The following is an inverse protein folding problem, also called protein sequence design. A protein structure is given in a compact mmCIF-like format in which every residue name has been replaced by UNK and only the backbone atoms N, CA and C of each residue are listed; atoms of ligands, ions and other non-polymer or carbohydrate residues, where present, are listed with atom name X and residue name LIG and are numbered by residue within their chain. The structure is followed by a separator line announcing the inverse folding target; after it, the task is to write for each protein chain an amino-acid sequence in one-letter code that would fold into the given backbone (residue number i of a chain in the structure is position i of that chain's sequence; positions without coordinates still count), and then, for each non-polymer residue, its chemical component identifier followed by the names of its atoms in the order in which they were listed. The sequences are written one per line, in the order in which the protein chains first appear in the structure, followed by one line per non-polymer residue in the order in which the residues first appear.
data_IF_890843963490
#
_entry.id   IF_890843963490
#
_cell.length_a   1.000
_cell.length_b   1.000
_cell.length_c   1.000
_cell.angle_alpha   90.00
_cell.angle_beta   90.00
_cell.angle_gamma   90.00
#
_symmetry.space_group_name_H-M   'P 1'
#
loop_
_entity.id
_entity.type
_entity.pdbx_description
1 polymer ?
#
# COMPACT_ATOMS: atom_id res chain seq x y z
N UNK A 1 30.05 -2.21 18.07
CA UNK A 1 29.94 -1.73 16.55
C UNK A 1 28.94 -1.72 15.89
N UNK A 2 28.34 -0.65 15.63
CA UNK A 2 27.00 -1.24 14.86
C UNK A 2 27.06 -0.66 13.70
N UNK A 3 26.79 -2.38 13.25
CA UNK A 3 27.01 -2.22 11.57
C UNK A 3 25.27 -1.91 11.09
N UNK A 4 25.35 -0.43 10.30
CA UNK A 4 24.03 -0.19 9.99
C UNK A 4 23.16 -0.96 9.06
N UNK A 5 21.44 -0.92 9.04
CA UNK A 5 20.76 -0.90 8.43
C UNK A 5 21.27 -0.83 7.17
N UNK A 6 21.74 0.15 6.46
CA UNK A 6 22.42 0.31 5.21
C UNK A 6 22.82 -1.07 4.61
N UNK A 7 23.40 -2.45 5.51
CA UNK A 7 23.64 -3.51 4.39
C UNK A 7 22.71 -4.69 4.06
N UNK A 8 21.57 -4.74 4.84
CA UNK A 8 20.59 -5.49 4.70
C UNK A 8 20.19 -4.93 2.90
N UNK A 9 19.59 -3.86 2.94
CA UNK A 9 18.77 -3.59 1.71
C UNK A 9 19.82 -3.53 0.73
N UNK A 10 20.93 -3.16 0.44
CA UNK A 10 21.94 -3.06 -0.10
C UNK A 10 22.35 -4.47 -0.70
N UNK A 11 21.83 -5.90 -0.10
CA UNK A 11 21.50 -6.87 -0.34
C UNK A 11 20.60 -7.69 -1.19
N UNK A 12 19.70 -6.63 -1.69
CA UNK A 12 18.97 -7.46 -2.48
C UNK A 12 19.35 -7.70 -3.27
N UNK A 13 18.96 -8.61 -4.21
CA UNK A 13 19.45 -9.32 -5.46
C UNK A 13 18.76 -8.47 -6.52
N UNK A 14 18.78 -7.40 -7.19
CA UNK A 14 18.70 -7.69 -8.45
C UNK A 14 19.07 -8.54 -9.60
N UNK A 15 17.83 -9.14 -9.79
CA UNK A 15 17.77 -10.01 -10.83
C UNK A 15 18.28 -9.39 -12.05
N UNK A 16 19.31 -9.39 -12.53
CA UNK A 16 20.34 -9.01 -13.77
C UNK A 16 21.61 -9.38 -13.41
N UNK A 17 22.45 -10.54 -13.77
CA UNK A 17 23.54 -10.48 -13.68
C UNK A 17 24.48 -9.17 -14.74
N UNK A 18 25.13 -8.33 -14.58
CA UNK A 18 26.08 -7.93 -15.17
C UNK A 18 27.66 -8.00 -14.26
N UNK A 19 28.20 -7.89 -14.72
CA UNK A 19 29.77 -8.18 -14.16
C UNK A 19 30.36 -7.11 -13.71
N UNK A 20 30.99 -6.63 -12.71
CA UNK A 20 31.79 -6.06 -12.10
C UNK A 20 32.93 -5.42 -12.65
N UNK A 21 32.72 -3.94 -12.38
CA UNK A 21 33.81 -3.20 -12.22
C UNK A 21 34.24 -2.82 -10.62
N UNK A 22 35.26 -2.81 -10.32
CA UNK A 22 35.67 -2.29 -8.85
C UNK A 22 36.49 -1.09 -9.09
N UNK A 23 35.01 -0.08 -8.05
CA UNK A 23 35.74 1.27 -8.03
C UNK A 23 34.64 1.85 -6.92
N UNK A 24 35.25 1.74 -6.12
CA UNK A 24 34.93 2.11 -4.56
C UNK A 24 35.29 3.33 -4.78
N UNK A 25 33.84 4.23 -4.87
CA UNK A 25 33.53 5.44 -4.63
C UNK A 25 32.68 5.55 -3.20
N UNK A 26 33.12 6.13 -1.82
CA UNK A 26 32.45 6.61 -0.54
C UNK A 26 31.31 7.68 -1.37
N UNK A 27 30.21 7.48 -1.58
CA UNK A 27 29.23 8.17 -1.70
C UNK A 27 28.58 8.62 -0.39
N UNK A 28 29.42 9.39 0.01
CA UNK A 28 28.67 9.75 1.75
C UNK A 28 26.89 10.48 1.20
N UNK A 29 26.07 9.51 1.45
CA UNK A 29 24.95 10.00 1.09
C UNK A 29 24.04 10.81 2.08
N UNK A 30 24.01 11.91 1.99
CA UNK A 30 23.59 13.09 2.92
C UNK A 30 22.03 13.06 2.06
N UNK A 31 20.79 12.10 2.67
CA UNK A 31 19.88 12.12 1.70
C UNK A 31 18.70 13.25 2.39
N UNK A 32 18.58 13.92 1.35
CA UNK A 32 17.73 15.47 1.44
C UNK A 32 16.23 15.00 1.29
N UNK A 33 16.08 13.69 1.74
CA UNK A 33 14.72 13.22 0.98
C UNK A 33 13.81 13.66 2.64
N UNK A 34 12.63 14.76 2.54
CA UNK A 34 11.64 14.57 3.04
C UNK A 34 10.53 13.95 3.10
N UNK A 35 9.75 13.28 4.65
CA UNK A 35 8.69 12.64 4.30
C UNK A 35 7.52 13.30 4.74
N UNK A 36 6.13 13.31 4.11
CA UNK A 36 5.01 13.49 5.06
C UNK A 36 3.93 12.47 5.28
N UNK A 37 3.84 12.33 6.26
CA UNK A 37 2.61 11.04 6.73
C UNK A 37 1.00 11.64 6.26
N UNK A 38 0.47 10.75 6.16
CA UNK A 38 -1.08 10.95 5.32
C UNK A 38 -1.96 10.07 5.96
N UNK A 39 -2.68 9.94 7.04
CA UNK A 39 -3.74 8.79 7.53
C UNK A 39 -5.03 9.21 7.59
N UNK A 40 -5.24 10.60 7.05
CA UNK A 40 -7.14 10.53 7.18
C UNK A 40 -7.03 10.38 5.50
N UNK A 41 -8.26 9.94 5.21
CA UNK A 41 -8.95 9.84 3.46
C UNK A 41 -9.09 11.16 3.26
N UNK A 42 -9.50 12.19 3.66
CA UNK A 42 -10.00 13.44 2.91
C UNK A 42 -8.33 14.00 2.39
N UNK A 43 -7.40 13.85 3.37
CA UNK A 43 -6.36 14.47 3.11
C UNK A 43 -5.69 13.53 2.20
N UNK A 44 -5.97 12.35 2.22
CA UNK A 44 -5.39 11.40 0.87
C UNK A 44 -5.79 11.70 -0.53
N UNK A 45 -6.82 11.79 -0.29
CA UNK A 45 -7.11 13.04 -1.96
C UNK A 45 -6.89 14.19 -1.94
N UNK A 46 -6.67 14.59 -1.19
CA UNK A 46 -6.19 16.09 -1.60
C UNK A 46 -4.64 16.38 -1.50
N UNK A 47 -3.60 15.38 -1.65
CA UNK A 47 -2.50 15.51 -1.30
C UNK A 47 -2.53 14.73 -2.80
N UNK A 48 -3.20 13.76 -3.45
CA UNK A 48 -3.19 13.32 -4.55
C UNK A 48 -3.42 14.71 -6.29
N UNK A 49 -4.51 14.99 -5.41
CA UNK A 49 -4.79 16.35 -6.31
C UNK A 49 -3.76 17.54 -6.63
N UNK A 50 -3.34 17.79 -5.49
CA UNK A 50 -2.10 18.94 -5.57
C UNK A 50 -1.20 18.18 -6.00
N UNK A 51 -0.69 16.79 -5.79
CA UNK A 51 0.45 16.01 -6.51
C UNK A 51 0.62 16.29 -8.03
N UNK A 52 -1.04 15.71 -8.66
CA UNK A 52 -1.08 15.36 -9.99
C UNK A 52 -1.28 17.41 -10.48
N UNK A 53 -1.79 17.88 -9.80
CA UNK A 53 -1.97 19.50 -10.23
C UNK A 53 -0.26 20.10 -10.43
N UNK A 54 0.71 19.56 -9.35
CA UNK A 54 1.77 19.99 -9.68
C UNK A 54 2.55 19.83 -10.50
N UNK A 55 2.15 18.50 -11.42
CA UNK A 55 3.31 17.81 -12.25
C UNK A 55 3.44 18.52 -13.41
N UNK A 56 4.36 18.78 -14.34
CA UNK A 56 5.07 19.40 -15.21
C UNK A 56 5.49 18.59 -16.45
N UNK A 57 5.77 17.25 -16.41
CA UNK A 57 6.39 16.48 -17.27
C UNK A 57 5.83 15.39 -17.28
N UNK A 58 5.66 14.13 -16.27
CA UNK A 58 5.70 12.99 -16.24
C UNK A 58 4.48 12.92 -14.57
N UNK A 59 3.24 12.22 -15.32
CA UNK A 59 3.12 11.55 -14.05
C UNK A 59 3.23 10.14 -14.17
N UNK A 60 3.07 8.94 -13.14
CA UNK A 60 3.35 7.55 -13.10
C UNK A 60 2.04 7.20 -12.10
N UNK A 61 0.81 6.81 -12.23
CA UNK A 61 0.18 5.89 -11.30
C UNK A 61 0.12 4.33 -11.20
N UNK A 62 0.39 3.39 -10.19
CA UNK A 62 0.35 2.12 -10.18
C UNK A 62 -1.04 2.03 -8.70
N UNK A 63 -2.17 1.24 -9.11
CA UNK A 63 -3.13 0.95 -8.31
C UNK A 63 -3.54 -0.25 -8.07
N UNK A 64 -4.16 -1.10 -7.20
CA UNK A 64 -4.90 -2.08 -7.27
C UNK A 64 -6.38 -2.27 -7.53
N UNK A 65 -7.01 -1.63 -6.44
CA UNK A 65 -8.73 -0.90 -7.27
C UNK A 65 -8.93 0.73 -7.14
N UNK A 66 -9.10 0.54 -8.52
CA UNK A 66 -8.81 1.63 -8.89
C UNK A 66 -10.70 1.75 -9.02
N UNK A 67 -11.99 2.86 -8.95
CA UNK A 67 -13.12 2.71 -9.08
C UNK A 67 -13.45 3.89 -9.70
N UNK A 68 -14.19 4.32 -10.66
CA UNK A 68 -14.91 5.82 -10.99
C UNK A 68 -16.17 6.15 -10.29
N UNK A 69 -16.34 5.58 -9.12
CA UNK A 69 -17.11 6.36 -7.74
C UNK A 69 -16.48 8.20 -7.67
N UNK A 70 -17.06 8.58 -6.84
CA UNK A 70 -16.56 10.20 -6.58
C UNK A 70 -15.16 10.65 -6.49
N UNK A 71 -14.46 9.85 -5.39
CA UNK A 71 -13.08 10.57 -5.03
C UNK A 71 -12.16 9.60 -6.20
N UNK A 72 -12.48 8.75 -6.94
CA UNK A 72 -12.00 7.99 -8.04
C UNK A 72 -11.90 8.99 -9.48
N UNK A 73 -13.46 9.62 -9.58
CA UNK A 73 -13.69 10.20 -10.50
C UNK A 73 -12.86 11.73 -10.39
N UNK A 74 -12.78 12.70 -8.86
CA UNK A 74 -11.89 13.13 -9.32
C UNK A 74 -10.09 13.11 -9.63
N UNK A 75 -9.72 12.15 -9.26
CA UNK A 75 -8.20 11.74 -9.63
C UNK A 75 -8.22 11.85 -10.89
N UNK A 76 -9.29 10.85 -11.90
CA UNK A 76 -9.33 10.49 -13.22
C UNK A 76 -9.35 12.59 -14.02
N UNK A 77 -9.78 13.26 -13.35
CA UNK A 77 -10.53 14.69 -13.58
C UNK A 77 -8.97 15.09 -13.66
N UNK A 78 -8.68 15.01 -12.46
CA UNK A 78 -6.96 15.78 -12.01
C UNK A 78 -5.88 15.12 -13.60
N UNK A 79 -6.21 13.82 -13.74
CA UNK A 79 -5.29 12.73 -14.60
C UNK A 79 -5.80 13.71 -16.14
N UNK A 80 -6.86 13.73 -16.01
CA UNK A 80 -7.05 14.38 -17.55
C UNK A 80 -6.50 16.03 -17.47
N UNK A 81 -7.02 16.41 -16.77
CA UNK A 81 -6.35 18.06 -16.93
C UNK A 81 -4.50 17.91 -16.54
N UNK A 82 -4.15 17.09 -16.17
CA UNK A 82 -2.45 17.02 -16.50
C UNK A 82 -2.48 16.67 -17.93
N UNK A 83 -2.78 15.85 -18.34
CA UNK A 83 -2.90 15.37 -19.80
C UNK A 83 -3.28 16.64 -20.82
N UNK A 84 -4.04 17.35 -20.46
CA UNK A 84 -4.19 19.02 -21.22
C UNK A 84 -3.54 19.63 -21.08
N UNK A 85 -2.56 19.61 -19.67
CA UNK A 85 -1.55 20.52 -19.76
C UNK A 85 0.10 20.11 -20.66
N UNK A 86 0.04 18.81 -21.31
CA UNK A 86 0.61 18.33 -22.32
C UNK A 86 1.51 17.05 -21.30
N UNK A 87 1.36 17.04 -19.90
CA UNK A 87 1.64 16.39 -19.03
C UNK A 87 1.87 14.61 -19.41
N UNK A 88 3.06 13.90 -19.23
CA UNK A 88 2.61 12.46 -20.35
C UNK A 88 2.11 11.71 -18.77
N UNK A 89 0.99 11.10 -18.94
CA UNK A 89 0.06 10.12 -17.78
C UNK A 89 0.33 8.56 -17.96
N UNK A 90 1.21 7.87 -17.48
CA UNK A 90 1.52 6.43 -17.57
C UNK A 90 0.73 5.84 -16.70
N UNK A 91 -0.15 5.12 -16.92
CA UNK A 91 -1.42 4.07 -15.67
C UNK A 91 -1.06 2.53 -15.68
N UNK A 92 -0.99 2.03 -14.74
CA UNK A 92 -0.85 0.58 -14.28
C UNK A 92 -1.66 0.22 -13.44
N UNK A 93 -2.70 -0.58 -14.07
CA UNK A 93 -3.80 -1.03 -12.80
C UNK A 93 -3.98 -2.65 -12.72
N UNK A 94 -4.09 -3.06 -11.51
CA UNK A 94 -4.41 -4.61 -11.59
C UNK A 94 -5.60 -5.06 -12.49
N UNK A 95 -5.60 -6.28 -13.54
CA UNK A 95 -6.01 -6.17 -14.39
C UNK A 95 -7.65 -6.79 -14.21
N UNK A 96 -7.42 -7.16 -13.01
CA UNK A 96 -8.99 -8.31 -12.72
C UNK A 96 -9.68 -7.33 -12.28
N UNK A 97 -9.45 -6.01 -11.50
CA UNK A 97 -10.26 -4.92 -10.86
C UNK A 97 -10.49 -4.14 -11.76
N UNK A 98 -9.69 -3.58 -13.13
CA UNK A 98 -9.94 -2.62 -14.25
C UNK A 98 -10.81 -3.57 -15.00
N UNK A 99 -11.06 -4.38 -14.97
CA UNK A 99 -12.08 -5.32 -15.62
C UNK A 99 -13.26 -4.93 -15.56
N UNK A 100 -13.33 -5.38 -14.05
CA UNK A 100 -14.70 -5.27 -13.45
C UNK A 100 -15.13 -3.76 -12.92
N UNK A 101 -13.96 -3.33 -12.59
CA UNK A 101 -14.70 -2.14 -11.92
C UNK A 101 -14.33 -0.35 -12.75
N UNK A 102 -13.16 -0.05 -13.58
CA UNK A 102 -13.01 0.69 -14.43
C UNK A 102 -13.61 0.98 -15.63
N UNK A 103 -13.08 -0.64 -16.83
CA UNK A 103 -13.12 -0.30 -18.28
C UNK A 103 -14.20 0.22 -18.76
N UNK A 104 -14.98 -0.38 -18.21
CA UNK A 104 -17.01 0.08 -18.49
C UNK A 104 -17.22 1.44 -17.95
N UNK A 105 -16.57 2.61 -17.61
CA UNK A 105 -16.41 3.37 -17.13
C UNK A 105 -16.48 4.85 -18.18
N UNK A 106 -17.45 5.62 -18.95
CA UNK A 106 -17.04 6.43 -19.42
C UNK A 106 -16.16 7.62 -19.07
N UNK A 107 -16.40 7.70 -17.85
CA UNK A 107 -15.26 9.06 -17.71
C UNK A 107 -13.59 8.59 -17.60
N UNK A 108 -13.65 7.21 -17.14
CA UNK A 108 -12.09 6.47 -17.51
C UNK A 108 -11.55 6.27 -19.16
N UNK A 109 -12.57 5.95 -19.38
CA UNK A 109 -12.40 5.97 -21.44
C UNK A 109 -11.91 7.27 -21.51
N UNK A 110 -12.93 7.67 -21.25
CA UNK A 110 -12.47 9.64 -21.66
C UNK A 110 -10.73 10.18 -21.52
N UNK A 111 -10.09 9.31 -20.37
CA UNK A 111 -8.84 9.80 -20.36
C UNK A 111 -8.20 8.71 -20.59
N UNK A 112 -8.67 7.41 -21.26
CA UNK A 112 -7.95 6.83 -21.49
C UNK A 112 -7.77 6.89 -23.15
N UNK A 113 -8.39 8.18 -23.54
CA UNK A 113 -8.53 8.16 -24.99
C UNK A 113 -7.66 9.16 -25.63
N UNK A 114 -7.59 10.12 -24.35
CA UNK A 114 -6.24 10.92 -24.43
C UNK A 114 -5.05 10.53 -25.01
N UNK A 115 -4.63 11.71 -25.83
CA UNK A 115 -2.92 11.18 -27.09
C UNK A 115 -1.58 11.45 -25.65
N UNK A 116 -1.92 12.28 -24.61
CA UNK A 116 -0.91 11.90 -23.88
C UNK A 116 -1.07 11.16 -22.44
N UNK A 117 -2.05 9.93 -22.52
CA UNK A 117 -2.26 9.30 -21.60
C UNK A 117 -1.88 7.76 -22.28
N UNK A 118 -1.27 6.58 -21.59
CA UNK A 118 -1.10 5.41 -21.61
C UNK A 118 -1.88 4.65 -20.65
N UNK A 119 -1.89 3.78 -20.80
CA UNK A 119 -2.66 2.75 -19.69
C UNK A 119 -2.30 1.15 -19.99
N UNK A 120 -2.00 0.25 -18.85
CA UNK A 120 -2.06 -1.10 -18.94
C UNK A 120 -2.99 -1.37 -17.89
N UNK A 121 -2.86 -2.62 -18.36
CA UNK A 121 -3.70 -3.36 -16.99
C UNK A 121 -2.72 -4.88 -17.08
N UNK A 122 -2.49 -4.86 -15.78
CA UNK A 122 -1.41 -6.01 -15.23
C UNK A 122 -1.98 -7.01 -15.14
N UNK A 123 -1.70 -7.83 -16.12
CA UNK A 123 -2.44 -9.41 -16.05
C UNK A 123 -3.69 -9.96 -15.85
N UNK A 124 -4.18 -9.07 -16.67
CA UNK A 124 -6.10 -9.41 -17.21
C UNK A 124 -6.31 -11.13 -17.19
N UNK A 125 -7.79 -11.44 -17.01
CA UNK A 125 -8.00 -12.74 -17.38
C UNK A 125 -7.61 -12.73 -18.59
N UNK A 126 -6.77 -14.13 -18.85
CA UNK A 126 -6.77 -14.41 -20.06
C UNK A 126 -7.48 -16.23 -20.28
N UNK A 127 -8.13 -16.66 -20.63
CA UNK A 127 -8.88 -17.99 -20.87
C UNK A 127 -7.93 -18.84 -21.02
N UNK A 128 -7.01 -18.53 -21.48
CA UNK A 128 -5.87 -19.44 -22.04
C UNK A 128 -4.76 -19.51 -20.76
N UNK A 129 -4.96 -18.36 -20.03
CA UNK A 129 -4.06 -18.79 -19.17
C UNK A 129 -4.25 -18.29 -17.67
N UNK A 130 -5.62 -19.19 -17.26
CA UNK A 130 -6.27 -19.31 -15.77
C UNK A 130 -5.07 -19.28 -14.41
N UNK A 131 -3.95 -19.65 -15.04
CA UNK A 131 -3.24 -20.09 -13.79
C UNK A 131 -2.40 -18.96 -12.81
N UNK A 132 -2.60 -17.83 -13.81
CA UNK A 132 -1.72 -16.55 -13.85
C UNK A 132 -2.98 -15.64 -12.72
N UNK A 133 -4.35 -15.95 -12.62
CA UNK A 133 -5.62 -15.46 -12.09
C UNK A 133 -5.04 -14.86 -10.87
N UNK A 134 -3.88 -15.57 -9.87
CA UNK A 134 -3.76 -14.51 -8.76
C UNK A 134 -2.43 -14.04 -8.31
N UNK A 135 -1.75 -14.00 -9.95
CA UNK A 135 -0.89 -13.25 -9.30
C UNK A 135 -1.57 -11.50 -9.78
N UNK A 136 -1.66 -10.70 -8.87
CA UNK A 136 -2.21 -9.61 -8.83
C UNK A 136 -1.11 -8.12 -8.59
N UNK A 137 -1.46 -7.16 -9.36
CA UNK A 137 -0.26 -6.05 -8.79
C UNK A 137 -1.44 -5.28 -7.81
N UNK A 138 -0.68 -5.26 -6.33
CA UNK A 138 -1.04 -4.75 -4.97
C UNK A 138 -0.30 -3.37 -4.59
N UNK A 139 0.30 -3.17 -5.07
CA UNK A 139 1.02 -1.94 -5.81
C UNK A 139 0.04 -0.47 -5.95
N UNK A 140 0.91 0.41 -4.98
CA UNK A 140 -0.15 1.92 -4.71
C UNK A 140 0.75 2.89 -5.19
N UNK A 141 1.27 3.31 -5.81
CA UNK A 141 1.95 4.63 -5.68
C UNK A 141 1.67 5.80 -7.08
N UNK A 142 2.24 6.97 -6.90
CA UNK A 142 2.02 8.22 -7.52
C UNK A 142 3.32 8.62 -8.05
N UNK A 143 3.77 8.90 -8.82
CA UNK A 143 5.21 9.77 -9.17
C UNK A 143 5.15 10.65 -9.77
N UNK A 144 5.70 11.73 -9.62
CA UNK A 144 5.54 13.43 -10.51
C UNK A 144 6.87 13.56 -10.40
N UNK A 145 7.05 13.73 -11.88
CA UNK A 145 8.20 14.31 -12.51
C UNK A 145 9.38 13.68 -11.78
N UNK A 146 9.46 12.38 -11.84
CA UNK A 146 10.31 11.44 -11.80
C UNK A 146 11.22 11.66 -10.13
N UNK A 147 10.67 12.38 -9.24
CA UNK A 147 11.41 12.95 -7.98
C UNK A 147 10.38 12.60 -6.99
N UNK A 148 9.38 13.62 -7.24
CA UNK A 148 8.46 13.35 -5.85
C UNK A 148 7.53 12.21 -5.90
N UNK A 149 7.08 11.14 -4.81
CA UNK A 149 6.52 10.38 -4.99
C UNK A 149 5.43 10.17 -3.68
N UNK A 150 4.18 9.88 -3.69
CA UNK A 150 3.48 8.97 -2.84
C UNK A 150 3.38 7.71 -2.70
N UNK A 151 3.08 6.83 -1.97
CA UNK A 151 2.81 5.30 -1.88
C UNK A 151 2.45 5.00 -0.49
N UNK A 152 1.44 3.87 -0.65
CA UNK A 152 1.09 3.45 1.12
C UNK A 152 0.22 2.20 0.82
N UNK A 153 -0.68 2.26 1.22
CA UNK A 153 -1.96 1.03 1.00
C UNK A 153 -3.27 1.43 0.49
N UNK A 154 -3.63 2.87 0.22
CA UNK A 154 -4.67 3.35 -0.27
C UNK A 154 -5.02 3.20 -1.63
N UNK A 155 -6.01 1.91 -2.28
CA UNK A 155 -6.54 2.04 -2.89
C UNK A 155 -7.30 3.13 -3.57
N UNK A 156 -8.02 3.92 -5.13
CA UNK A 156 -8.14 4.87 -5.47
C UNK A 156 -9.69 4.33 -5.53
N UNK A 157 -10.73 4.79 -4.00
CA UNK A 157 -12.20 4.41 -4.04
C UNK A 157 -12.76 5.50 -2.82
N UNK A 158 -13.79 5.37 -3.07
CA UNK A 158 -14.47 6.44 -1.74
C UNK A 158 -13.93 5.81 -0.44
N UNK A 159 -14.01 4.56 -0.45
CA UNK A 159 -13.36 3.34 0.34
C UNK A 159 -12.14 4.04 1.32
N UNK A 160 -11.48 4.77 0.54
CA UNK A 160 -9.89 5.01 0.80
C UNK A 160 -9.66 6.39 1.21
N UNK A 161 -10.57 7.32 0.02
CA UNK A 161 -10.46 8.59 -0.38
C UNK A 161 -11.37 9.34 -0.42
N UNK A 162 -12.56 9.10 -0.20
CA UNK A 162 -13.61 9.66 0.28
C UNK A 162 -14.34 10.51 1.56
N UNK A 163 -14.36 11.35 1.74
CA UNK A 163 -14.88 12.70 2.68
C UNK A 163 -16.04 12.29 3.67
N UNK A 164 -16.59 10.94 3.18
CA UNK A 164 -18.06 10.84 3.65
C UNK A 164 -19.16 10.95 2.75
N UNK A 165 -20.28 10.44 3.63
CA UNK A 165 -21.63 9.47 2.90
C UNK A 165 -21.03 8.25 2.56
N UNK A 166 -20.44 7.33 2.65
CA UNK A 166 -20.22 6.28 2.70
C UNK A 166 -19.83 5.40 4.20
N UNK A 167 -21.17 5.05 4.78
CA UNK A 167 -21.26 4.30 5.82
C UNK A 167 -19.65 3.60 6.62
N UNK A 168 -19.14 2.64 5.39
CA UNK A 168 -18.44 2.67 5.05
C UNK A 168 -16.65 2.83 4.92
N UNK A 169 -15.60 3.09 5.64
CA UNK A 169 -14.47 3.91 5.42
C UNK A 169 -12.95 2.80 5.61
N UNK A 170 -12.19 2.26 5.25
CA UNK A 170 -10.93 1.94 5.96
C UNK A 170 -10.24 3.23 6.11
N UNK A 171 -9.83 2.44 6.98
CA UNK A 171 -8.47 4.02 8.01
C UNK A 171 -7.16 2.72 6.46
N UNK A 172 -6.40 3.86 6.50
CA UNK A 172 -5.01 3.38 5.53
C UNK A 172 -3.86 4.39 5.70
N UNK A 173 -3.18 4.25 5.34
CA UNK A 173 -1.24 5.19 5.34
C UNK A 173 -0.49 5.16 3.84
N UNK A 174 -0.64 6.37 3.54
CA UNK A 174 -0.03 7.03 2.90
C UNK A 174 1.70 7.47 3.45
N UNK A 175 2.67 7.62 2.27
CA UNK A 175 3.62 8.54 2.55
C UNK A 175 4.15 8.86 1.33
N UNK A 176 4.06 10.78 1.44
CA UNK A 176 4.69 11.50 0.63
C UNK A 176 6.16 11.40 0.37
N UNK A 177 7.14 11.29 -0.68
CA UNK A 177 8.55 11.55 -0.54
C UNK A 177 9.04 12.66 -1.18
N UNK A 178 9.43 13.72 -0.88
CA UNK A 178 9.69 14.98 -1.32
C UNK A 178 11.04 14.97 -1.07
N UNK A 179 12.42 15.62 -2.19
CA UNK A 179 14.21 15.35 -2.56
C UNK A 179 14.30 16.95 -3.34
N UNK A 180 13.39 17.88 -2.88
CA UNK A 180 13.59 19.02 -3.59
C UNK A 180 13.20 19.07 -5.04
N UNK A 181 13.00 18.58 -5.84
CA UNK A 181 12.43 17.99 -7.10
C UNK A 181 13.86 17.55 -7.52
N UNK A 182 15.26 16.95 -7.19
CA UNK A 182 15.74 15.40 -7.90
C UNK A 182 15.54 14.43 -7.02
N UNK A 183 16.09 13.54 -8.89
CA UNK A 183 15.88 11.79 -8.44
C UNK A 183 16.77 11.63 -7.63
N UNK A 184 16.57 10.97 -6.76
CA UNK A 184 17.42 10.15 -5.49
C UNK A 184 17.41 8.59 -5.51
N UNK A 185 17.82 8.38 -4.86
CA UNK A 185 18.12 6.77 -4.64
C UNK A 185 16.79 5.79 -4.28
N UNK A 186 15.85 6.39 -3.90
CA UNK A 186 14.71 5.58 -3.63
C UNK A 186 13.60 6.06 -4.85
N UNK A 187 13.58 7.22 -5.39
CA UNK A 187 13.19 7.34 -6.45
C UNK A 187 13.46 7.01 -7.84
N UNK A 188 14.54 6.42 -7.77
CA UNK A 188 15.76 5.79 -9.14
C UNK A 188 14.93 4.42 -8.83
N UNK A 189 14.70 3.67 -7.77
CA UNK A 189 14.60 2.01 -7.32
C UNK A 189 13.26 2.04 -7.66
N UNK A 190 12.37 3.06 -7.45
CA UNK A 190 10.81 2.99 -7.69
C UNK A 190 10.78 3.21 -9.00
N UNK A 191 11.30 4.30 -9.90
CA UNK A 191 11.30 4.14 -11.16
C UNK A 191 11.86 3.07 -12.26
N UNK A 192 12.77 2.52 -11.57
CA UNK A 192 13.42 0.59 -12.21
C UNK A 192 12.09 -0.13 -12.21
N UNK A 193 11.64 -0.63 -10.89
CA UNK A 193 10.93 -1.01 -10.75
C UNK A 193 9.64 -1.09 -10.98
N UNK A 194 9.34 0.38 -11.42
CA UNK A 194 7.60 0.47 -12.34
C UNK A 194 8.20 0.13 -13.98
N UNK A 195 9.25 0.58 -14.15
CA UNK A 195 10.05 0.06 -15.84
C UNK A 195 9.74 -1.07 -15.92
N UNK A 196 10.42 -2.67 -15.06
CA UNK A 196 10.24 -3.83 -15.24
C UNK A 196 8.89 -4.13 -14.84
N UNK A 197 7.62 -3.18 -14.23
CA UNK A 197 6.25 -3.65 -14.43
C UNK A 197 5.78 -3.36 -15.31
N UNK A 198 6.26 -2.38 -15.96
CA UNK A 198 5.22 -1.58 -17.72
C UNK A 198 5.74 -2.41 -18.59
N UNK A 199 6.68 -3.28 -18.61
CA UNK A 199 7.62 -4.29 -19.80
C UNK A 199 7.31 -5.67 -19.58
N UNK A 200 6.21 -5.79 -18.63
CA UNK A 200 5.88 -7.24 -18.62
C UNK A 200 5.22 -7.52 -20.01
N UNK A 201 5.25 -8.51 -20.41
CA UNK A 201 4.30 -9.62 -21.45
C UNK A 201 2.96 -9.60 -21.07
N UNK A 202 2.82 -9.97 -19.97
CA UNK A 202 1.50 -10.46 -19.25
C UNK A 202 0.54 -9.02 -19.12
N UNK A 203 1.14 -7.94 -19.30
CA UNK A 203 0.41 -6.68 -19.76
C UNK A 203 -0.65 -6.20 -20.86
N UNK A 204 -1.52 -5.58 -20.49
CA UNK A 204 -2.52 -5.46 -21.85
C UNK A 204 -2.75 -3.92 -21.79
N UNK A 205 -1.76 -3.22 -22.76
CA UNK A 205 -2.66 -2.18 -23.02
C UNK A 205 -3.89 -1.89 -23.57
N UNK A 206 -4.39 -0.10 -22.79
CA UNK A 206 -5.89 -0.25 -22.47
C UNK A 206 -6.21 1.12 -23.66
N UNK A 207 -7.05 1.12 -24.46
CA UNK A 207 -7.00 2.47 -25.22
C UNK A 207 -9.01 2.49 -25.38
N UNK A 208 -9.17 3.55 -25.35
CA UNK A 208 -10.50 3.83 -25.85
C UNK A 208 -10.75 4.70 -26.76
N UNK A 209 -11.66 4.96 -27.70
CA UNK A 209 -12.01 5.62 -29.10
C UNK A 209 -12.33 6.77 -28.91
N UNK A 210 -11.99 8.04 -28.74
CA UNK A 210 -11.89 9.35 -28.74
C UNK A 210 -13.22 9.83 -29.35
N UNK A 211 -13.48 9.18 -30.91
CA UNK A 211 -14.49 9.58 -31.65
C UNK A 211 -15.81 8.99 -31.25
N UNK A 212 -15.66 8.25 -29.88
CA UNK A 212 -17.10 7.61 -29.44
C UNK A 212 -17.89 8.46 -28.77
N UNK A 213 -19.45 8.75 -29.33
CA UNK A 213 -20.22 10.00 -28.37
C UNK A 213 -20.29 9.47 -26.95
N UNK A 214 -20.05 8.66 -26.22
CA UNK A 214 -20.03 8.19 -25.21
C UNK A 214 -18.49 9.11 -24.38
N UNK A 215 -17.64 8.95 -24.63
CA UNK A 215 -16.29 9.60 -24.36
C UNK A 215 -16.46 10.90 -24.61
N UNK A 216 -16.86 11.40 -25.88
CA UNK A 216 -16.88 12.72 -26.18
C UNK A 216 -17.52 13.69 -24.79
N UNK A 217 -18.81 12.78 -24.26
CA UNK A 217 -19.68 13.33 -23.01
C UNK A 217 -19.13 13.22 -22.50
N UNK A 218 -17.99 12.41 -21.66
CA UNK A 218 -17.78 11.98 -20.76
C UNK A 218 -16.21 13.37 -20.99
N UNK A 219 -16.08 13.48 -21.86
CA UNK A 219 -14.39 14.20 -21.42
C UNK A 219 -15.25 15.85 -21.16
N UNK A 220 -16.28 16.14 -21.40
CA UNK A 220 -16.59 17.46 -21.55
C UNK A 220 -17.09 17.04 -19.67
N UNK A 221 -17.57 16.43 -19.15
CA UNK A 221 -17.61 16.13 -17.62
C UNK A 221 -16.08 16.32 -16.72
N UNK A 222 -14.99 15.50 -17.56
CA UNK A 222 -14.02 15.81 -16.69
C UNK A 222 -13.72 17.05 -16.57
N UNK A 223 -13.63 17.44 -18.50
CA UNK A 223 -13.17 19.07 -17.96
C UNK A 223 -13.76 20.12 -17.23
N UNK A 224 -15.02 20.01 -16.57
CA UNK A 224 -15.92 20.29 -15.86
C UNK A 224 -15.53 20.54 -14.61
N UNK A 225 -15.19 18.95 -14.46
CA UNK A 225 -14.78 18.98 -13.06
C UNK A 225 -13.59 19.20 -12.60
N UNK A 226 -12.35 19.02 -13.86
CA UNK A 226 -11.08 19.71 -13.55
C UNK A 226 -11.40 20.94 -12.84
N UNK A 227 -12.25 21.76 -13.93
CA UNK A 227 -12.13 22.57 -13.24
C UNK A 227 -12.91 23.52 -12.24
N UNK A 228 -13.26 22.68 -11.32
CA UNK A 228 -14.45 22.56 -10.04
C UNK A 228 -13.23 22.44 -9.22
N UNK A 229 -12.07 21.61 -9.40
CA UNK A 229 -11.37 21.04 -8.21
C UNK A 229 -10.22 21.96 -8.24
N UNK A 230 -9.83 22.23 -9.91
CA UNK A 230 -8.89 23.30 -9.53
C UNK A 230 -8.83 25.10 -9.45
N UNK A 231 -10.20 25.03 -9.14
CA UNK A 231 -10.68 26.77 -8.38
C UNK A 231 -10.80 26.22 -7.12
N UNK A 232 -10.97 24.99 -6.45
CA UNK A 232 -10.67 25.10 -5.05
C UNK A 232 -10.07 25.74 -3.97
N UNK A 233 -10.14 26.25 -3.33
CA UNK A 233 -9.56 27.11 -2.44
C UNK A 233 -8.50 26.11 -1.90
N UNK A 234 -8.60 24.75 -1.30
CA UNK A 234 -8.04 23.94 -1.03
C UNK A 234 -7.24 23.34 -1.35
N UNK A 235 -6.75 23.34 -2.91
CA UNK A 235 -5.73 23.32 -4.17
C UNK A 235 -4.98 24.36 -3.77
N UNK A 236 -4.22 23.87 -2.94
CA UNK A 236 -2.68 25.60 -2.82
C UNK A 236 -1.78 25.01 -3.06
N UNK A 237 -0.35 25.65 -3.02
CA UNK A 237 0.95 25.20 -3.44
C UNK A 237 0.80 24.64 -1.66
N UNK A 238 2.01 23.25 -2.22
CA UNK A 238 2.48 22.42 -0.97
C UNK A 238 3.94 23.12 -0.57
N UNK A 239 3.46 23.47 0.90
CA UNK A 239 4.80 24.08 1.47
C UNK A 239 5.67 22.71 1.69
N UNK A 240 7.02 22.46 0.97
CA UNK A 240 7.51 21.38 1.64
C UNK A 240 8.27 21.35 2.59
N UNK A 241 8.33 22.64 3.24
CA UNK A 241 9.43 22.93 4.69
C UNK A 241 8.60 22.39 6.00
N UNK A 242 7.45 23.05 5.73
CA UNK A 242 6.27 23.20 6.52
C UNK A 242 5.29 22.08 6.79
N UNK A 243 5.35 21.11 5.78
CA UNK A 243 4.29 20.12 5.77
C UNK A 243 4.78 19.08 5.72
N UNK A 244 6.25 18.49 5.86
CA UNK A 244 7.32 17.75 5.72
C UNK A 244 8.59 17.01 6.74
N UNK A 245 8.38 16.20 7.02
CA UNK A 245 9.73 15.85 8.11
C UNK A 245 11.25 15.70 7.53
N UNK A 246 12.04 16.03 7.67
CA UNK A 246 13.27 15.38 7.37
C UNK A 246 13.67 14.02 7.49
N UNK A 247 14.04 13.19 6.93
CA UNK A 247 14.77 12.03 7.04
C UNK A 247 16.23 11.80 7.03
N UNK A 248 16.70 10.91 8.23
CA UNK A 248 18.49 10.28 7.72
C UNK A 248 18.21 9.47 6.53
N UNK A 249 16.93 8.35 6.66
CA UNK A 249 17.15 7.90 5.08
C UNK A 249 16.17 7.36 4.72
N UNK A 250 15.16 7.29 3.51
CA UNK A 250 14.42 6.70 2.85
C UNK A 250 15.39 5.38 1.78
N UNK A 251 14.07 4.06 1.83
CA UNK A 251 14.86 2.88 1.06
C UNK A 251 13.70 2.18 0.83
N UNK A 252 13.50 2.12 -0.74
CA UNK A 252 11.89 1.31 -1.11
C UNK A 252 13.04 -0.10 -0.96
N UNK A 253 11.43 -1.27 -0.42
CA UNK A 253 12.14 -2.70 -0.53
C UNK A 253 10.86 -2.74 -1.58
N UNK A 254 10.75 -3.77 -2.49
CA UNK A 254 10.01 -4.03 -2.92
C UNK A 254 10.03 -6.09 -3.55
N UNK A 255 9.36 -6.76 -3.40
CA UNK A 255 8.80 -8.14 -4.06
C UNK A 255 9.25 -7.92 -5.70
N UNK A 256 8.69 -9.77 -5.87
CA UNK A 256 9.21 -9.84 -7.48
C UNK A 256 7.97 -9.48 -7.56
N UNK A 257 8.10 -8.45 -9.26
CA UNK A 257 7.46 -8.24 -9.61
C UNK A 257 6.72 -9.01 -10.91
N UNK A 258 7.35 -10.04 -11.24
CA UNK A 258 6.47 -10.78 -12.12
C UNK A 258 5.17 -11.39 -11.90
N UNK A 259 4.03 -12.10 -12.93
CA UNK A 259 2.99 -12.51 -12.69
C UNK A 259 3.48 -14.41 -12.68
N UNK A 260 4.13 -14.86 -12.23
CA UNK A 260 4.81 -16.16 -12.13
C UNK A 260 6.05 -16.73 -11.18
N UNK A 261 5.50 -17.82 -10.14
CA UNK A 261 6.50 -18.55 -9.44
C UNK A 261 7.22 -17.05 -8.98
N UNK A 262 6.82 -16.49 -7.84
CA UNK A 262 7.26 -15.65 -6.88
C UNK A 262 8.11 -16.46 -5.68
N UNK A 263 9.59 -15.81 -5.55
CA UNK A 263 9.76 -15.83 -4.09
C UNK A 263 9.58 -15.09 -3.10
N UNK A 264 9.17 -15.58 -1.56
CA UNK A 264 8.91 -14.43 -0.91
C UNK A 264 10.32 -13.39 -0.41
N UNK A 265 10.70 -12.82 -1.64
CA UNK A 265 11.68 -11.93 -1.00
C UNK A 265 11.35 -10.86 -0.18
N UNK A 266 10.76 -10.03 -0.64
CA UNK A 266 9.81 -9.13 0.51
C UNK A 266 9.29 -9.58 1.82
N UNK A 267 8.96 -10.60 2.20
CA UNK A 267 8.86 -11.02 3.62
C UNK A 267 10.21 -11.41 4.39
N UNK A 268 11.00 -12.15 3.49
CA UNK A 268 12.19 -12.78 4.08
C UNK A 268 13.01 -10.88 4.38
N UNK A 269 13.28 -9.86 4.01
CA UNK A 269 13.81 -8.70 3.84
C UNK A 269 13.26 -7.73 5.11
N UNK A 270 11.97 -7.96 5.27
CA UNK A 270 11.03 -7.71 6.46
C UNK A 270 11.27 -8.11 7.53
N UNK A 271 11.30 -9.88 7.92
CA UNK A 271 11.83 -10.15 8.92
C UNK A 271 13.38 -10.17 9.24
N UNK A 272 14.34 -10.02 8.18
CA UNK A 272 15.78 -9.83 8.82
C UNK A 272 15.80 -8.26 9.37
N UNK A 273 15.10 -7.08 8.98
CA UNK A 273 14.77 -6.15 9.58
C UNK A 273 14.32 -5.88 10.97
N UNK A 274 13.25 -6.67 10.70
CA UNK A 274 12.89 -7.11 12.47
C UNK A 274 13.53 -7.69 13.21
N UNK A 275 14.70 -8.56 12.99
CA UNK A 275 15.66 -9.42 13.87
C UNK A 275 16.49 -8.42 14.47
N UNK A 276 16.96 -7.18 13.93
CA UNK A 276 17.90 -6.57 14.32
C UNK A 276 17.00 -5.22 15.49
N UNK A 277 16.01 -5.44 15.67
CA UNK A 277 15.49 -4.60 16.49
C UNK A 277 15.84 -4.96 17.94
N UNK A 278 16.39 -4.14 18.68
CA UNK A 278 16.85 -4.10 20.02
C UNK A 278 15.53 -4.00 21.91
N UNK A 279 14.89 -3.41 21.34
CA UNK A 279 13.63 -3.01 21.87
C UNK A 279 12.39 -3.71 21.73
N UNK A 280 11.54 -3.13 20.83
CA UNK A 280 10.59 -4.17 20.37
C UNK A 280 10.00 -3.54 19.00
N UNK A 281 8.78 -4.03 18.55
CA UNK A 281 8.32 -4.09 17.39
C UNK A 281 6.81 -4.08 17.33
N UNK A 282 6.17 -3.06 16.84
CA UNK A 282 5.04 -2.97 16.91
C UNK A 282 4.50 -3.10 15.00
N UNK A 283 4.03 -4.72 14.84
CA UNK A 283 3.42 -4.88 13.34
C UNK A 283 1.72 -4.06 13.39
N UNK A 284 1.41 -3.73 12.58
CA UNK A 284 0.12 -3.37 11.86
C UNK A 284 -0.37 -3.93 10.65
N UNK A 285 -1.27 -4.59 10.43
CA UNK A 285 -1.93 -5.27 9.49
C UNK A 285 -3.40 -5.92 9.80
N UNK A 286 -3.90 -5.56 8.68
CA UNK A 286 -5.51 -5.53 8.29
C UNK A 286 -5.91 -7.00 8.96
N UNK A 287 -5.30 -7.93 8.62
CA UNK A 287 -5.29 -9.63 9.09
C UNK A 287 -4.24 -9.82 9.01
N UNK A 288 -4.31 -11.73 9.63
CA UNK A 288 -2.51 -12.14 9.33
C UNK A 288 -3.34 -13.61 8.94
N UNK A 289 -2.86 -14.03 8.06
CA UNK A 289 -3.25 -15.34 6.90
C UNK A 289 -1.50 -16.24 6.94
N UNK A 290 -1.20 -16.41 7.40
CA UNK A 290 0.42 -17.20 7.83
C UNK A 290 0.25 -18.96 7.54
N UNK A 291 1.28 -19.25 6.61
CA UNK A 291 1.95 -20.58 6.34
C UNK A 291 3.32 -21.05 7.64
N UNK A 292 3.33 -22.20 7.60
CA UNK A 292 4.37 -22.74 8.52
C UNK A 292 5.78 -21.57 8.14
N UNK A 293 5.81 -21.68 7.02
CA UNK A 293 7.62 -20.33 6.73
C UNK A 293 7.36 -19.21 7.12
N UNK A 294 5.94 -18.33 7.09
CA UNK A 294 5.58 -17.23 8.07
C UNK A 294 5.64 -17.38 9.05
N UNK A 295 5.37 -18.58 10.00
CA UNK A 295 5.53 -18.83 11.42
C UNK A 295 6.80 -18.77 12.05
N UNK A 296 7.16 -19.64 11.41
CA UNK A 296 8.67 -19.69 11.82
C UNK A 296 9.46 -18.32 11.75
N UNK A 297 9.04 -17.44 10.82
CA UNK A 297 10.33 -16.20 10.53
C UNK A 297 9.21 -15.03 11.39
N UNK A 298 8.63 -15.64 12.24
CA UNK A 298 8.03 -14.34 13.54
C UNK A 298 8.62 -14.61 14.45
N UNK A 299 8.84 -16.18 14.63
CA UNK A 299 9.10 -17.18 15.86
C UNK A 299 10.71 -16.42 15.87
N UNK A 300 11.73 -16.30 14.61
CA UNK A 300 13.16 -16.00 14.98
C UNK A 300 13.19 -14.75 15.40
N UNK A 301 11.82 -13.66 15.21
CA UNK A 301 12.18 -12.36 15.16
C UNK A 301 11.62 -12.15 16.63
N UNK A 302 10.69 -12.91 17.20
CA UNK A 302 10.58 -13.14 18.78
C UNK A 302 11.20 -13.53 19.49
N UNK A 303 12.24 -14.69 19.33
CA UNK A 303 13.36 -14.81 20.03
C UNK A 303 14.32 -14.33 20.65
N UNK A 304 14.50 -12.56 19.75
CA UNK A 304 15.29 -11.72 20.27
C UNK A 304 14.45 -10.41 20.77
N UNK A 305 13.60 -10.08 20.13
CA UNK A 305 12.87 -8.76 20.49
C UNK A 305 11.18 -9.08 20.53
N UNK A 306 10.48 -8.21 21.51
CA UNK A 306 9.40 -8.26 21.66
C UNK A 306 8.66 -7.74 20.19
N UNK A 307 6.89 -8.44 19.79
CA UNK A 307 6.49 -8.06 18.70
C UNK A 307 5.34 -7.55 19.18
N UNK A 308 4.63 -6.83 18.94
CA UNK A 308 3.33 -6.42 19.53
C UNK A 308 2.39 -6.26 17.58
N UNK A 309 1.57 -7.14 17.90
CA UNK A 309 0.63 -6.87 16.48
C UNK A 309 -0.30 -6.07 16.71
N UNK A 310 -0.74 -5.70 16.03
CA UNK A 310 -2.09 -4.56 15.86
C UNK A 310 -3.02 -5.00 14.64
N UNK A 311 -4.18 -6.17 14.82
CA UNK A 311 -5.10 -6.13 13.48
C UNK A 311 -6.39 -6.37 13.46
N UNK A 312 -7.91 -5.78 12.75
CA UNK A 312 -8.57 -5.85 13.31
C UNK A 312 -9.43 -7.28 14.14
N UNK A 313 -10.24 -6.72 15.29
CA UNK A 313 -10.98 -7.36 15.39
C UNK A 313 -12.06 -8.16 14.47
N UNK A 314 -12.22 -9.33 14.73
CA UNK A 314 -12.59 -10.40 13.59
C UNK A 314 -14.20 -9.82 12.98
N UNK A 315 -15.14 -9.10 14.66
CA UNK A 315 -16.01 -8.37 14.31
C UNK A 315 -16.25 -7.10 13.44
N UNK A 316 -15.16 -6.65 13.36
CA UNK A 316 -14.57 -5.37 12.60
C UNK A 316 -14.14 -5.23 11.67
N UNK A 317 -13.30 -6.49 11.13
CA UNK A 317 -12.75 -6.48 9.86
C UNK A 317 -13.49 -6.53 8.99
N UNK A 318 -12.97 -5.73 7.47
CA UNK A 318 -13.45 -5.21 6.01
C UNK A 318 -13.76 -6.86 5.22
N UNK A 319 -12.62 -7.84 5.73
CA UNK A 319 -12.30 -8.91 4.79
C UNK A 319 -12.67 -10.02 5.88
N UNK A 320 -14.21 -10.68 5.55
CA UNK A 320 -14.83 -11.16 6.50
C UNK A 320 -14.09 -12.95 5.62
N UNK A 321 -13.54 -13.37 5.18
CA UNK A 321 -12.38 -14.58 4.70
C UNK A 321 -11.20 -14.31 5.74
N UNK A 322 -10.38 -13.41 5.42
CA UNK A 322 -9.27 -13.61 6.16
C UNK A 322 -9.43 -13.34 7.82
N UNK A 323 -10.74 -13.15 8.02
CA UNK A 323 -11.05 -12.58 9.76
C UNK A 323 -11.50 -13.88 10.32
N UNK A 324 -12.12 -14.89 9.08
CA UNK A 324 -12.16 -15.96 9.37
C UNK A 324 -10.82 -17.23 9.28
N UNK A 325 -10.26 -17.00 8.33
CA UNK A 325 -8.80 -17.69 8.31
C UNK A 325 -8.27 -17.12 9.87
N UNK A 326 -8.06 -16.26 10.23
CA UNK A 326 -7.20 -15.41 11.43
C UNK A 326 -7.85 -16.54 12.60
N UNK A 327 -9.26 -16.43 13.04
CA UNK A 327 -9.96 -17.02 14.05
C UNK A 327 -9.49 -18.96 14.21
N UNK A 328 -9.26 -19.11 13.03
CA UNK A 328 -8.88 -20.68 12.70
C UNK A 328 -6.77 -20.61 13.22
N UNK A 329 -6.42 -19.73 13.05
CA UNK A 329 -4.89 -19.98 13.28
C UNK A 329 -4.11 -19.06 13.99
N UNK A 330 -5.44 -18.42 15.19
CA UNK A 330 -4.76 -17.14 15.87
C UNK A 330 -4.23 -17.99 16.86
N UNK A 331 -4.49 -19.39 17.48
CA UNK A 331 -3.61 -19.77 18.28
C UNK A 331 -1.86 -20.69 17.93
N UNK A 332 -2.22 -20.82 16.66
CA UNK A 332 -0.93 -20.64 15.95
C UNK A 332 0.50 -19.44 15.82
N UNK A 333 -0.72 -18.14 15.80
CA UNK A 333 0.12 -17.25 15.37
C UNK A 333 1.03 -16.80 17.13
N UNK A 334 -0.13 -16.70 17.88
CA UNK A 334 0.49 -16.51 19.22
C UNK A 334 1.50 -17.48 19.82
N UNK A 335 1.61 -19.34 19.44
CA UNK A 335 2.65 -19.52 19.70
C UNK A 335 4.03 -19.16 19.05
N UNK A 336 3.69 -18.18 17.62
CA UNK A 336 5.13 -17.81 17.12
C UNK A 336 5.87 -16.45 18.64
N UNK A 337 4.92 -16.22 19.74
CA UNK A 337 5.48 -15.83 20.68
C UNK A 337 5.01 -13.54 20.49
N UNK A 338 4.06 -13.52 19.57
CA UNK A 338 3.70 -12.21 19.25
C UNK A 338 2.36 -12.19 20.40
N UNK A 339 2.32 -10.67 20.84
CA UNK A 339 1.13 -10.19 21.15
C UNK A 339 0.69 -9.94 20.37
N UNK A 340 -1.18 -9.94 20.40
CA UNK A 340 -2.20 -9.71 19.50
C UNK A 340 -2.86 -8.60 19.88
N UNK A 341 -3.10 -7.72 19.34
CA UNK A 341 -3.84 -6.71 19.89
C UNK A 341 -4.91 -6.60 19.03
N UNK A 342 -5.96 -7.18 19.38
CA UNK A 342 -7.81 -7.00 18.50
C UNK A 342 -8.11 -5.40 18.77
N UNK A 343 -8.04 -4.64 17.44
CA UNK A 343 -8.69 -3.62 17.18
C UNK A 343 -9.78 -3.25 17.14
N UNK A 344 -10.60 -2.71 17.71
CA UNK A 344 -12.59 -2.45 17.18
C UNK A 344 -12.28 -1.06 17.47
N UNK A 345 -11.67 -0.66 16.07
CA UNK A 345 -12.55 0.67 15.99
C UNK A 345 -13.49 0.97 15.32
N UNK A 346 -14.01 2.38 15.00
CA UNK A 346 -15.37 2.76 14.19
C UNK A 346 -15.34 2.25 12.41
N UNK A 347 -14.06 2.37 12.20
CA UNK A 347 -13.88 1.48 10.44
C UNK A 347 -12.88 0.64 10.76
N UNK A 348 -12.95 -0.15 9.44
CA UNK A 348 -11.87 -1.23 9.28
C UNK A 348 -10.68 -0.86 9.24
N UNK A 349 -9.33 -1.34 10.11
CA UNK A 349 -8.14 -1.08 9.54
C UNK A 349 -7.23 -1.86 8.63
N UNK A 350 -6.69 -0.72 7.54
CA UNK A 350 -6.28 -1.05 6.20
C UNK A 350 -4.55 -0.97 6.22
N UNK A 351 -3.86 -0.56 7.33
CA UNK A 351 -2.47 -0.01 7.30
C UNK A 351 -2.00 -0.88 7.37
N UNK A 352 -0.45 -0.82 6.77
CA UNK A 352 0.62 -2.00 6.43
C UNK A 352 1.77 -0.96 6.51
N UNK A 353 1.65 -0.99 8.32
CA UNK A 353 3.44 -0.53 9.13
C UNK A 353 3.58 -1.58 10.33
N UNK A 354 5.50 -1.34 10.14
CA UNK A 354 6.41 -2.17 11.15
C UNK A 354 6.80 -1.09 11.67
N UNK A 355 7.02 -0.73 12.99
CA UNK A 355 7.98 0.17 13.61
C UNK A 355 8.78 -0.46 14.84
N UNK A 356 9.94 -0.37 13.97
CA UNK A 356 11.21 -0.93 14.82
C UNK A 356 12.01 -0.11 15.71
N UNK A 357 11.87 -0.47 17.31
CA UNK A 357 12.52 0.17 17.58
C UNK A 357 12.02 1.58 17.83
N UNK A 358 12.45 2.84 18.50
CA UNK A 358 12.35 4.35 18.33
C UNK A 358 12.25 5.61 16.45
N UNK A 359 12.65 4.59 15.79
CA UNK A 359 13.67 4.73 14.68
C UNK A 359 12.99 4.74 13.59
N UNK A 360 13.02 3.57 13.22
CA UNK A 360 12.67 3.16 11.78
C UNK A 360 11.20 2.87 12.03
N UNK A 361 10.62 3.35 10.77
CA UNK A 361 9.24 3.13 10.42
C UNK A 361 8.94 2.33 8.48
N UNK A 362 8.32 0.86 8.59
CA UNK A 362 8.05 0.41 7.21
C UNK A 362 6.79 0.81 6.89
N UNK A 363 6.32 1.13 5.98
CA UNK A 363 5.17 1.47 5.69
C UNK A 363 4.93 1.25 3.88
N UNK A 364 3.81 0.57 3.82
CA UNK A 364 3.94 0.08 2.02
C UNK A 364 2.40 -0.88 2.16
N UNK A 365 2.33 -1.77 0.66
CA UNK A 365 1.19 -2.30 0.33
C UNK A 365 1.47 -3.65 1.21
N UNK A 366 2.33 -4.42 1.50
CA UNK A 366 2.74 -5.64 1.96
C UNK A 366 1.50 -6.12 3.47
N UNK A 367 0.49 -6.93 2.87
CA UNK A 367 -0.23 -7.53 4.00
C UNK A 367 0.33 -8.66 4.89
N UNK A 368 0.49 -8.87 5.94
CA UNK A 368 1.12 -9.91 6.67
C UNK A 368 -0.25 -11.50 6.02
N UNK A 369 0.26 -11.55 4.69
CA UNK A 369 -0.27 -12.96 4.72
C UNK A 369 0.44 -13.32 2.81
N UNK A 370 -0.02 -14.63 2.46
CA UNK A 370 0.12 -15.81 2.01
C UNK A 370 0.32 -15.38 0.82
N UNK A 371 -0.81 -14.56 0.33
CA UNK A 371 -0.83 -13.52 -1.16
C UNK A 371 -0.03 -12.40 -1.25
N UNK A 372 0.38 -11.50 -0.46
CA UNK A 372 1.30 -10.63 -0.47
C UNK A 372 2.60 -11.43 -0.37
N UNK A 373 3.28 -12.21 0.15
CA UNK A 373 4.41 -12.83 0.37
C UNK A 373 4.60 -14.04 -0.99
N UNK A 374 3.52 -14.54 -1.70
CA UNK A 374 4.11 -15.69 -2.85
C UNK A 374 3.57 -15.23 -4.01
N UNK A 375 2.32 -14.13 -4.10
CA UNK A 375 1.50 -13.82 -5.19
C UNK A 375 1.43 -12.77 -6.28
N UNK A 376 1.31 -11.81 -5.13
CA UNK A 376 1.21 -10.13 -5.29
C UNK A 376 2.42 -9.38 -5.39
N UNK A 377 2.06 -8.56 -6.05
CA UNK A 377 3.37 -7.51 -6.55
C UNK A 377 3.09 -6.77 -5.34
N UNK A 378 3.98 -5.85 -4.06
CA UNK A 378 4.30 -5.65 -3.29
C UNK A 378 5.92 -4.82 -2.86
N UNK A 379 5.24 -3.66 -2.32
CA UNK A 379 6.20 -3.05 -2.11
C UNK A 379 6.24 -2.08 -0.75
N UNK A 380 7.14 -1.69 0.20
CA UNK A 380 7.52 -1.26 1.43
C UNK A 380 8.42 -0.32 1.54
N UNK A 381 8.30 1.13 2.04
CA UNK A 381 9.16 2.15 2.36
C UNK A 381 9.58 1.65 3.20
N UNK A 382 10.58 2.15 3.66
CA UNK A 382 11.60 1.98 5.13
C UNK A 382 12.18 3.13 5.37
N UNK A 383 12.09 3.85 6.42
CA UNK A 383 12.45 5.38 6.35
C UNK A 383 12.83 5.45 7.98
N UNK A 384 13.79 5.81 8.03
CA UNK A 384 14.67 6.30 8.90
C UNK A 384 14.38 7.91 9.49
N UNK A 385 13.25 7.76 10.40
CA UNK A 385 12.94 9.07 10.46
C UNK A 385 12.66 8.62 12.45
N UNK A 386 13.67 9.37 13.29
CA UNK A 386 12.67 9.20 14.69
C UNK A 386 11.17 9.78 14.88
N UNK A 387 11.10 11.36 14.56
CA UNK A 387 9.72 12.25 14.85
C UNK A 387 8.82 11.26 13.93
N UNK A 388 8.92 10.73 13.12
CA UNK A 388 8.04 9.99 12.08
C UNK A 388 7.37 8.64 12.86
N UNK A 389 8.44 8.15 13.69
CA UNK A 389 8.11 6.96 14.22
C UNK A 389 6.98 7.05 15.42
N UNK A 390 7.86 8.11 16.29
CA UNK A 390 6.94 8.51 17.36
C UNK A 390 5.66 9.00 17.01
N UNK A 391 4.99 9.95 15.99
CA UNK A 391 3.70 9.97 15.66
C UNK A 391 2.94 8.56 15.52
N UNK A 392 3.40 7.31 14.64
CA UNK A 392 3.12 6.17 14.43
C UNK A 392 3.15 5.54 15.67
N UNK A 393 4.07 5.51 16.62
CA UNK A 393 3.85 4.70 18.05
C UNK A 393 2.37 5.19 18.51
N UNK A 394 2.80 6.61 18.82
CA UNK A 394 1.50 6.81 19.85
C UNK A 394 -0.32 6.91 18.92
N UNK A 395 -0.33 7.02 17.71
CA UNK A 395 -1.49 5.89 17.28
C UNK A 395 -1.60 4.57 17.59
N UNK A 396 -0.31 3.98 17.09
CA UNK A 396 -0.95 3.05 17.72
C UNK A 396 -1.16 2.45 19.21
N UNK A 397 -0.25 3.20 19.77
CA UNK A 397 -0.82 3.25 21.33
C UNK A 397 -2.26 3.38 21.53
N UNK A 398 -3.00 4.33 20.67
CA UNK A 398 -4.12 4.91 20.59
C UNK A 398 -5.26 3.74 20.17
N UNK A 399 -4.33 3.02 19.38
CA UNK A 399 -5.34 1.74 19.05
C UNK A 399 -5.45 0.68 19.77
N UNK A 400 -4.36 0.53 20.40
CA UNK A 400 -4.34 -0.53 21.91
C UNK A 400 -5.02 -0.11 23.29
N UNK A 401 -5.28 1.13 23.21
CA UNK A 401 -6.44 1.67 24.16
C UNK A 401 -8.31 1.45 23.40
N UNK A 402 -8.33 1.11 22.55
CA UNK A 402 -9.54 0.49 21.88
C UNK A 402 -9.60 -0.91 21.67
N UNK A 403 -8.54 -1.32 21.86
CA UNK A 403 -8.07 -2.86 21.42
C UNK A 403 -8.36 -3.98 22.61
N UNK A 404 -8.18 -5.21 22.57
CA UNK A 404 -7.98 -6.45 23.24
C UNK A 404 -6.82 -6.86 23.08
N UNK A 405 -6.32 -6.57 24.05
CA UNK A 405 -4.48 -7.62 23.86
C UNK A 405 -4.91 -8.92 24.41
N UNK A 406 -4.40 -10.35 23.28
CA UNK A 406 -3.95 -11.70 24.08
C UNK A 406 -2.36 -11.75 23.76
N UNK A 407 -1.98 -12.65 24.60
CA UNK A 407 -0.75 -12.69 24.86
C UNK A 407 -0.96 -14.28 24.67
N UNK A 408 0.95 -14.31 24.61
CA UNK A 408 1.01 -15.68 24.10
C UNK A 408 0.90 -17.02 25.23
N UNK A 409 0.77 -16.40 26.62
CA UNK A 409 0.47 -17.44 27.60
C UNK A 409 -0.83 -17.33 27.67
N UNK A 410 -2.27 -16.98 26.53
CA UNK A 410 -3.13 -16.96 26.88
C UNK A 410 -4.13 -15.90 27.60
N UNK A 411 -3.36 -14.86 29.02
CA UNK A 411 -3.78 -13.79 29.03
C UNK A 411 -4.18 -12.74 28.34
N UNK A 412 -5.50 -12.11 28.55
CA UNK A 412 -6.52 -11.24 27.93
C UNK A 412 -6.48 -9.76 28.82
N UNK A 413 -5.65 -8.84 27.85
CA UNK A 413 -6.21 -7.37 28.34
C UNK A 413 -7.16 -6.40 27.80
N UNK A 414 -7.97 -5.95 28.00
CA UNK A 414 -8.59 -5.15 27.86
C UNK A 414 -7.88 -3.43 27.30
N UNK A 415 -7.83 -2.64 26.66
CA UNK A 415 -7.62 -1.16 26.25
C UNK A 415 -8.99 -0.32 27.64
N UNK A 416 -8.33 0.68 27.68
CA UNK A 416 -9.05 1.56 28.70
C UNK A 416 -10.43 2.45 27.81
N UNK A 417 -10.31 1.85 26.90
CA UNK A 417 -11.63 2.54 25.50
C UNK A 417 -12.11 1.50 25.06
N UNK A 418 -11.78 0.12 25.23
CA UNK A 418 -12.05 -1.24 24.29
C UNK A 418 -13.78 -0.89 24.60
N UNK A 419 -14.60 -1.12 23.79
CA UNK A 419 -15.97 -1.18 23.69
C UNK A 419 -16.03 -2.95 23.06
N UNK A 420 -16.53 -3.32 23.88
CA UNK A 420 -17.13 -4.79 23.16
C UNK A 420 -18.03 -4.95 22.27
N UNK A 421 -17.82 -5.38 21.33
CA UNK A 421 -18.38 -5.50 19.66
C UNK A 421 -19.66 -5.88 19.95
N UNK A 422 -21.11 -5.49 19.71
CA UNK A 422 -22.30 -6.37 19.34
C UNK A 422 -22.08 -7.20 18.15
N UNK A 423 -22.35 -7.96 18.14
CA UNK A 423 -22.24 -9.42 16.90
C UNK A 423 -23.99 -10.34 16.97
N UNK A 424 -24.87 -9.36 15.63
CA UNK A 424 -25.66 -10.30 15.63
C UNK A 424 -25.80 -11.93 15.34
N UNK A 425 -26.22 -12.34 16.00
CA UNK A 425 -26.68 -14.16 16.01
C UNK A 425 -26.21 -14.26 14.46
N UNK A 426 -26.90 -14.20 13.27
CA UNK A 426 -26.85 -13.84 12.03
C UNK A 426 -25.59 -14.01 11.36
N UNK A 427 -24.37 -12.63 12.11
CA UNK A 427 -23.04 -12.71 11.85
C UNK A 427 -22.08 -14.10 12.25
N UNK A 428 -22.72 -14.23 13.46
CA UNK A 428 -22.03 -15.44 14.28
C UNK A 428 -22.01 -16.46 13.33
N UNK A 429 -23.33 -16.65 12.90
CA UNK A 429 -23.33 -17.68 12.21
C UNK A 429 -22.53 -18.02 10.36
N UNK A 430 -22.53 -16.88 10.20
CA UNK A 430 -22.12 -17.08 8.62
C UNK A 430 -20.92 -16.57 9.26
N UNK A 431 -20.17 -16.68 10.44
CA UNK A 431 -18.57 -16.39 10.51
C UNK A 431 -18.42 -17.65 10.92
N UNK A 432 -19.13 -18.83 11.52
CA UNK A 432 -18.69 -19.85 11.86
C UNK A 432 -18.43 -20.89 10.47
N UNK A 433 -19.64 -20.16 9.87
CA UNK A 433 -19.82 -21.15 8.23
C UNK A 433 -18.15 -20.33 7.14
N UNK A 434 -18.36 -19.20 6.98
CA UNK A 434 -16.57 -18.60 6.57
C UNK A 434 -15.82 -20.06 7.25
N UNK A 435 -15.57 -19.77 8.36
CA UNK A 435 -14.03 -20.91 8.98
C UNK A 435 -14.27 -21.93 8.56
N UNK A 436 -15.31 -22.84 7.93
CA UNK A 436 -15.09 -24.19 7.50
C UNK A 436 -14.63 -24.03 6.21
N UNK A 437 -15.40 -22.55 5.22
CA UNK A 437 -15.31 -22.95 3.70
C UNK A 437 -14.27 -22.58 3.50
N UNK A 438 -13.14 -21.73 4.38
CA UNK A 438 -12.06 -20.60 3.73
C UNK A 438 -10.61 -21.51 4.03
N UNK A 439 -10.97 -22.97 4.51
CA UNK A 439 -9.93 -23.91 4.97
C UNK A 439 -9.05 -24.35 3.51
N UNK A 440 -9.96 -24.64 2.17
CA UNK A 440 -8.60 -25.07 1.62
C UNK A 440 -8.29 -24.10 0.45
N UNK A 441 -8.88 -22.64 1.04
CA UNK A 441 -8.75 -21.29 0.09
C UNK A 441 -7.66 -20.88 0.34
N UNK A 442 -7.23 -20.84 1.88
CA UNK A 442 -6.27 -20.24 2.56
C UNK A 442 -5.17 -19.48 1.56
N UNK A 443 -4.19 -20.45 0.68
CA UNK A 443 -3.82 -20.03 -0.36
C UNK A 443 -3.62 -18.98 -1.06
N UNK A 444 -4.73 -18.74 -1.41
CA UNK A 444 -5.41 -17.38 -2.51
C UNK A 444 -5.94 -16.36 -1.51
N UNK A 445 -6.12 -16.38 -0.63
CA UNK A 445 -6.66 -14.93 0.57
C UNK A 445 -6.07 -13.93 0.44
#
# INVERSE_FOLDING_TARGET
MSRGLGDVYKRQPLIGTHEKSDTQAEVSITTSERVCLIDNNEDALLWRLRLIRSAQEEIILSTFDFRADSSGTDVIAALWGAAERGVQVRLIIDGINAQLHLSGSDVFQALAAHDNVEVKFYNPIRLTQLWTVNYRCHDKYLIIDRSTYLMGGRNTSDLFLGSGGTSRQNIDRDIVVYNGGFTTASANTLLEYFDRIWLLDTNRAFHAEAENHRVKKATAILARRWTEINDAKQLTAINWETETLQTNEVALLSGDCTAWNKEPMLLNTLTTLMQKGEQNIVLQTPYMICNQAMYNALKKVTDNVQVQVITNAPQSGANPWGCADYLNHRDDILETGVDICEWNGSFSMHTKTILIDDRISIIGSFNWDMRSAYLDTEMMLLIDCPALNAILRDEAQQMMYEGKTISPDGVTVTGELYITPKVSATKQVLQSLLRIIVRPFRYVL
#
